data_IF_131164380282
#
_entry.id   IF_131164380282
#
_cell.length_a   1.000
_cell.length_b   1.000
_cell.length_c   1.000
_cell.angle_alpha   90.00
_cell.angle_beta   90.00
_cell.angle_gamma   90.00
#
_symmetry.space_group_name_H-M   'P 1'
#
loop_
_entity.id
_entity.type
_entity.pdbx_description
1 polymer ?
#
# COMPACT_ATOMS: atom_id res chain seq x y z
N UNK A 1 -16.94 -18.62 -22.48
CA UNK A 1 -17.51 -18.50 -21.18
C UNK A 1 -16.42 -17.41 -21.08
N UNK A 2 -17.00 -15.99 -21.21
CA UNK A 2 -15.46 -14.73 -20.86
C UNK A 2 -15.52 -14.84 -19.16
N UNK A 3 -14.39 -15.38 -19.13
CA UNK A 3 -13.96 -14.83 -17.35
C UNK A 3 -14.22 -13.39 -17.09
N UNK A 4 -15.55 -13.08 -16.89
CA UNK A 4 -15.70 -11.96 -16.03
C UNK A 4 -14.47 -11.42 -15.56
N UNK A 5 -13.42 -10.05 -15.92
CA UNK A 5 -12.34 -10.13 -15.09
C UNK A 5 -12.65 -9.45 -13.61
N UNK A 6 -12.12 -9.57 -12.46
CA UNK A 6 -12.69 -8.96 -10.80
C UNK A 6 -11.78 -7.82 -11.17
N UNK A 7 -12.70 -6.40 -10.92
CA UNK A 7 -12.20 -5.48 -10.98
C UNK A 7 -11.25 -5.42 -9.76
N UNK A 8 -10.03 -4.16 -9.77
CA UNK A 8 -9.29 -4.22 -8.81
C UNK A 8 -10.08 -3.51 -7.97
N UNK A 9 -11.53 -2.41 -8.14
CA UNK A 9 -11.67 -2.29 -6.83
C UNK A 9 -12.80 -3.65 -5.98
N UNK A 10 -13.05 -4.07 -7.08
CA UNK A 10 -13.63 -5.54 -6.13
C UNK A 10 -12.94 -6.06 -5.70
N UNK A 11 -11.83 -6.50 -5.74
CA UNK A 11 -11.09 -7.17 -5.48
C UNK A 11 -10.48 -6.34 -4.11
N UNK A 12 -10.41 -5.43 -3.89
CA UNK A 12 -10.16 -4.92 -2.61
C UNK A 12 -11.13 -4.63 -1.68
N UNK A 13 -12.28 -4.69 -2.28
CA UNK A 13 -13.85 -4.84 -1.17
C UNK A 13 -13.74 -6.18 -0.28
N UNK A 14 -13.27 -6.98 -1.09
CA UNK A 14 -13.69 -8.74 -0.43
C UNK A 14 -12.30 -8.73 0.08
N UNK A 15 -10.76 -8.42 -0.35
CA UNK A 15 -9.44 -9.24 0.34
C UNK A 15 -8.82 -7.82 0.61
N UNK A 16 -9.15 -6.41 0.73
CA UNK A 16 -8.78 -5.68 1.40
C UNK A 16 -7.06 -5.20 0.92
N UNK A 17 -6.37 -4.67 2.34
CA UNK A 17 -5.09 -4.57 1.72
C UNK A 17 -4.36 -5.77 0.89
N UNK A 18 -4.51 -7.33 0.63
CA UNK A 18 -3.94 -8.01 -0.23
C UNK A 18 -4.54 -8.26 -1.08
N UNK A 19 -5.30 -7.40 -1.84
CA UNK A 19 -5.39 -7.47 -3.41
C UNK A 19 -4.87 -6.27 -4.35
N UNK A 20 -3.86 -4.98 -3.35
CA UNK A 20 -3.15 -3.90 -3.22
C UNK A 20 -1.60 -4.98 -2.93
N UNK A 21 -1.41 -5.39 -2.24
CA UNK A 21 0.04 -6.41 -2.09
C UNK A 21 -0.22 -7.35 -3.37
N UNK A 22 -1.24 -7.82 -3.68
CA UNK A 22 -0.67 -8.50 -4.77
C UNK A 22 -0.68 -8.32 -6.03
N UNK A 23 -0.74 -6.68 -6.59
CA UNK A 23 -0.47 -5.89 -7.18
C UNK A 23 1.22 -5.62 -7.43
N UNK A 24 1.85 -5.44 -6.27
CA UNK A 24 3.30 -5.70 -6.25
C UNK A 24 4.28 -6.89 -6.82
N UNK A 25 5.50 -6.52 -7.16
CA UNK A 25 6.03 -7.37 -7.62
C UNK A 25 6.83 -8.00 -6.74
N UNK A 26 7.62 -8.69 -6.70
CA UNK A 26 8.39 -9.43 -5.89
C UNK A 26 9.45 -8.67 -5.15
N UNK A 27 10.26 -7.53 -5.77
CA UNK A 27 11.08 -6.94 -5.70
C UNK A 27 10.64 -5.53 -4.70
N UNK A 28 9.30 -5.24 -5.06
CA UNK A 28 8.36 -4.43 -4.36
C UNK A 28 7.80 -4.74 -2.97
N UNK A 29 7.51 -5.92 -2.99
CA UNK A 29 7.29 -7.10 -1.60
C UNK A 29 8.93 -6.91 -0.95
N UNK A 30 9.28 -6.93 -1.40
CA UNK A 30 10.99 -6.50 -0.69
C UNK A 30 11.26 -5.58 -0.15
N UNK A 31 10.83 -4.53 -1.03
CA UNK A 31 11.45 -3.45 -0.11
C UNK A 31 10.21 -2.65 0.64
N UNK A 32 9.25 -3.36 0.40
CA UNK A 32 8.28 -2.91 1.55
C UNK A 32 8.52 -3.55 2.99
N UNK A 33 8.70 -4.91 2.65
CA UNK A 33 9.11 -5.53 3.84
C UNK A 33 10.44 -5.28 4.57
N UNK A 34 11.45 -5.13 4.07
CA UNK A 34 12.57 -4.16 4.30
C UNK A 34 12.63 -2.65 5.10
N UNK A 35 11.74 -1.83 3.96
CA UNK A 35 10.73 -0.70 4.98
C UNK A 35 10.12 -0.85 6.50
N UNK A 36 9.14 -1.71 6.28
CA UNK A 36 8.57 -2.17 8.01
C UNK A 36 9.59 -2.23 8.51
N UNK A 37 10.79 -2.86 8.32
CA UNK A 37 11.89 -3.30 9.23
C UNK A 37 12.40 -2.33 9.38
N UNK A 38 13.05 -1.50 9.20
CA UNK A 38 13.88 -0.36 9.17
C UNK A 38 13.03 0.48 9.84
N UNK A 39 11.99 1.05 9.06
CA UNK A 39 11.77 2.22 10.04
C UNK A 39 10.14 2.28 10.81
N UNK A 40 9.60 0.79 10.69
CA UNK A 40 8.56 0.61 12.37
C UNK A 40 8.80 1.44 13.78
N UNK A 41 7.60 1.45 13.86
CA UNK A 41 7.60 2.15 15.72
C UNK A 41 7.97 0.96 16.52
N UNK A 42 8.54 0.81 17.82
CA UNK A 42 8.69 0.23 18.75
C UNK A 42 7.80 -1.28 19.02
N UNK A 43 6.58 -0.66 18.71
CA UNK A 43 5.67 -1.76 19.09
C UNK A 43 5.54 -2.54 18.34
N UNK A 44 5.19 -2.07 16.97
CA UNK A 44 5.05 -2.69 15.62
C UNK A 44 6.20 -3.30 15.20
N UNK A 45 7.30 -3.19 15.46
CA UNK A 45 9.05 -3.81 15.47
C UNK A 45 9.04 -4.91 16.37
N UNK A 46 8.20 -4.76 17.62
CA UNK A 46 8.25 -5.99 18.13
C UNK A 46 7.25 -6.88 17.73
N UNK A 47 6.20 -6.68 17.07
CA UNK A 47 5.30 -7.56 16.96
C UNK A 47 6.21 -8.28 15.42
N UNK A 48 6.97 -7.30 14.17
CA UNK A 48 7.18 -8.01 13.43
C UNK A 48 8.61 -9.05 13.51
N UNK A 49 9.45 -8.26 14.65
CA UNK A 49 10.44 -9.66 15.52
C UNK A 49 10.12 -10.91 15.47
N UNK A 50 8.40 -10.85 16.47
CA UNK A 50 8.16 -12.38 17.25
C UNK A 50 7.78 -13.06 15.72
N UNK A 51 7.36 -12.68 14.61
CA UNK A 51 6.65 -13.29 13.43
C UNK A 51 7.92 -13.69 12.46
N UNK A 52 8.95 -12.98 12.42
CA UNK A 52 9.92 -13.41 11.62
C UNK A 52 10.90 -14.66 12.59
N UNK A 53 10.87 -14.25 13.99
CA UNK A 53 11.66 -15.31 14.91
C UNK A 53 10.76 -16.80 15.44
N UNK A 54 9.66 -17.01 14.84
CA UNK A 54 9.24 -18.00 14.41
C UNK A 54 9.35 -18.62 13.21
N UNK A 55 9.56 -17.83 12.54
CA UNK A 55 9.34 -18.13 10.92
C UNK A 55 10.88 -18.82 10.55
N UNK A 56 11.85 -18.12 11.25
CA UNK A 56 13.82 -18.13 11.29
C UNK A 56 14.04 -19.36 12.41
N UNK A 57 12.65 -19.72 12.93
CA UNK A 57 12.65 -20.35 14.23
C UNK A 57 14.37 -20.40 15.76
N UNK A 58 14.62 -18.73 15.24
CA UNK A 58 15.49 -17.69 16.37
C UNK A 58 14.49 -17.09 17.32
N UNK A 59 15.72 -17.03 18.06
CA UNK A 59 15.11 -16.26 19.44
C UNK A 59 15.07 -14.75 18.96
N UNK A 60 13.88 -14.13 19.56
CA UNK A 60 13.68 -12.74 19.27
C UNK A 60 14.68 -11.87 19.34
N UNK A 61 15.59 -12.10 20.27
CA UNK A 61 16.68 -11.16 20.51
C UNK A 61 17.90 -11.53 19.31
N UNK A 62 17.80 -12.50 18.66
CA UNK A 62 18.56 -12.83 17.90
C UNK A 62 18.52 -12.06 16.08
N UNK A 63 17.04 -12.46 15.72
CA UNK A 63 16.50 -11.67 15.07
C UNK A 63 16.46 -10.14 15.09
N UNK A 64 16.45 -9.21 15.91
CA UNK A 64 16.46 -8.04 16.38
C UNK A 64 17.62 -7.34 15.75
N UNK A 65 18.81 -8.36 15.64
CA UNK A 65 20.38 -7.79 14.79
C UNK A 65 20.78 -8.14 13.71
N UNK A 66 19.50 -9.13 13.15
CA UNK A 66 19.49 -9.29 11.30
C UNK A 66 19.03 -7.73 10.87
N UNK A 67 20.30 -7.35 9.58
CA UNK A 67 19.63 -6.54 8.49
C UNK A 67 18.65 -6.74 8.41
N UNK A 68 17.80 -5.78 7.52
CA UNK A 68 17.23 -5.78 6.55
C UNK A 68 17.11 -6.48 4.98
N UNK A 69 18.13 -6.52 4.24
CA UNK A 69 18.79 -7.85 3.69
C UNK A 69 18.56 -8.72 3.59
N UNK A 70 18.50 -9.11 4.90
CA UNK A 70 18.30 -11.30 5.32
C UNK A 70 16.98 -11.04 5.94
N UNK A 71 16.29 -9.97 6.42
CA UNK A 71 15.06 -10.24 7.26
C UNK A 71 13.89 -10.11 5.64
N UNK A 72 13.74 -8.73 5.04
CA UNK A 72 12.63 -8.40 4.11
C UNK A 72 12.18 -10.10 3.41
N UNK A 73 12.88 -10.42 2.34
CA UNK A 73 13.04 -11.90 1.55
C UNK A 73 12.16 -12.98 2.58
N UNK A 74 12.33 -13.09 3.38
CA UNK A 74 11.27 -14.02 4.60
C UNK A 74 10.28 -13.27 5.18
N UNK A 75 10.17 -11.80 5.36
CA UNK A 75 9.08 -11.16 5.73
C UNK A 75 8.00 -11.13 4.45
N UNK A 76 8.68 -10.84 3.99
CA UNK A 76 7.29 -10.20 2.24
C UNK A 76 7.15 -11.55 2.04
N UNK A 77 7.44 -13.09 2.24
CA UNK A 77 7.29 -14.44 1.73
C UNK A 77 5.43 -15.20 3.14
N UNK A 78 5.87 -14.29 4.17
CA UNK A 78 4.97 -14.74 5.23
C UNK A 78 3.97 -13.69 5.07
N UNK A 79 3.96 -12.77 4.39
CA UNK A 79 3.29 -11.18 4.69
C UNK A 79 1.74 -11.81 4.66
N UNK A 80 1.21 -12.63 3.57
CA UNK A 80 -0.05 -13.26 3.34
C UNK A 80 -0.92 -13.79 4.60
N UNK A 81 0.38 -14.77 5.25
CA UNK A 81 -0.15 -15.22 6.99
C UNK A 81 -0.42 -14.61 7.93
N UNK A 82 -0.26 -12.31 7.61
CA UNK A 82 -0.44 -11.62 8.14
C UNK A 82 -1.79 -11.23 8.99
N UNK A 83 -2.29 -10.72 10.41
CA UNK A 83 -3.16 -9.96 9.86
C UNK A 83 -3.35 -8.97 9.09
N UNK A 84 -4.45 -8.28 8.27
CA UNK A 84 -5.13 -7.29 7.90
C UNK A 84 -4.31 -6.06 8.59
N UNK A 85 -4.04 -5.33 9.17
CA UNK A 85 -3.90 -4.64 9.80
C UNK A 85 -2.07 -4.46 9.60
N UNK A 86 -1.39 -5.57 10.03
CA UNK A 86 0.00 -5.63 9.29
C UNK A 86 0.17 -5.52 7.84
N UNK A 87 -0.99 -5.83 6.98
CA UNK A 87 -0.96 -5.39 5.50
C UNK A 87 -0.48 -3.94 5.14
N UNK A 88 -1.57 -3.45 5.94
CA UNK A 88 -1.55 -1.64 5.71
C UNK A 88 0.29 -1.29 5.91
N UNK A 89 0.79 -2.13 7.09
CA UNK A 89 1.83 -1.31 7.56
C UNK A 89 2.76 -1.63 6.28
N UNK A 90 2.77 -2.71 5.88
CA UNK A 90 3.99 -2.98 4.74
C UNK A 90 3.65 -1.83 3.56
N UNK A 91 2.57 -1.61 2.67
CA UNK A 91 2.54 -0.93 2.13
C UNK A 91 2.39 0.87 2.61
N UNK A 92 2.15 1.56 3.42
CA UNK A 92 2.52 2.74 4.49
C UNK A 92 3.87 2.80 4.26
N UNK A 93 5.05 1.73 4.22
CA UNK A 93 6.26 2.02 4.67
C UNK A 93 6.94 1.81 3.51
N UNK A 94 6.22 0.88 2.60
CA UNK A 94 6.92 1.08 0.92
C UNK A 94 6.16 2.03 0.80
N UNK A 95 5.56 3.00 0.54
CA UNK A 95 4.98 4.47 -0.10
C UNK A 95 6.15 5.37 0.42
N UNK A 96 6.45 5.72 1.80
CA UNK A 96 6.89 6.36 2.44
C UNK A 96 8.41 6.20 2.14
N UNK A 97 8.99 4.99 1.83
CA UNK A 97 10.31 5.10 1.55
C UNK A 97 10.98 5.26 -0.01
N UNK A 98 9.67 4.25 -0.94
CA UNK A 98 10.18 4.35 -2.40
C UNK A 98 8.51 5.09 -3.32
N UNK A 99 8.04 5.67 -2.86
CA UNK A 99 6.57 6.08 -3.23
C UNK A 99 6.41 7.62 -2.74
N UNK A 100 7.70 8.29 -2.09
CA UNK A 100 7.42 10.56 -1.85
C UNK A 100 6.92 10.60 -3.15
N UNK A 101 7.62 10.87 -4.16
CA UNK A 101 7.19 11.89 -5.63
C UNK A 101 5.96 11.24 -6.04
N UNK A 102 5.54 10.22 -5.91
CA UNK A 102 4.33 9.59 -6.38
C UNK A 102 2.92 10.29 -5.89
N UNK A 103 3.04 10.37 -4.36
CA UNK A 103 2.35 10.69 -3.08
C UNK A 103 2.15 11.98 -3.22
N UNK A 104 3.25 13.26 -3.16
CA UNK A 104 3.17 14.28 -3.53
C UNK A 104 2.47 14.65 -4.96
N UNK A 105 3.12 14.52 -6.36
CA UNK A 105 2.32 14.40 -7.13
C UNK A 105 0.91 14.31 -7.20
N UNK A 106 0.35 13.35 -6.52
CA UNK A 106 -1.14 13.20 -6.38
C UNK A 106 -2.16 13.95 -5.39
N UNK A 107 -1.05 14.37 -4.50
CA UNK A 107 -2.20 15.19 -3.35
C UNK A 107 -2.23 16.76 -3.63
N UNK A 108 -0.67 17.21 -4.63
CA UNK A 108 -0.89 18.06 -5.25
C UNK A 108 -1.92 18.78 -6.03
N UNK A 109 -1.60 17.54 -7.11
CA UNK A 109 -2.87 17.48 -8.05
C UNK A 109 -4.57 17.72 -7.47
N UNK A 110 -4.64 16.70 -6.22
CA UNK A 110 -6.44 17.01 -5.88
C UNK A 110 -6.59 18.15 -5.36
N UNK A 111 -5.26 19.03 -4.60
CA UNK A 111 -5.11 19.95 -3.96
C UNK A 111 -5.38 19.81 -2.35
N UNK A 112 -4.85 18.34 -1.65
CA UNK A 112 -4.74 18.49 -0.22
C UNK A 112 -3.60 18.85 0.28
N UNK A 113 -3.53 20.08 1.68
CA UNK A 113 -2.65 19.63 2.14
C UNK A 113 -2.04 18.18 2.78
N UNK A 114 -0.44 18.65 2.33
CA UNK A 114 0.17 17.14 3.20
C UNK A 114 1.97 18.08 3.48
N UNK A 115 2.55 17.38 4.25
CA UNK A 115 3.97 17.31 4.50
C UNK A 115 4.24 16.16 3.83
N UNK A 116 5.37 16.49 2.61
CA UNK A 116 6.46 15.60 1.95
C UNK A 116 5.51 14.03 1.31
N UNK A 117 3.94 14.27 0.92
CA UNK A 117 3.40 12.88 0.98
C UNK A 117 2.25 12.79 2.00
N UNK A 118 2.51 12.74 3.24
CA UNK A 118 2.05 12.54 4.21
C UNK A 118 0.60 14.06 4.21
N UNK A 119 -0.51 13.36 4.09
CA UNK A 119 -1.83 14.45 4.26
C UNK A 119 -2.12 14.69 5.82
N UNK A 120 -1.76 16.08 5.68
CA UNK A 120 -2.12 17.22 6.72
C UNK A 120 -3.63 17.56 6.98
N UNK A 121 -4.73 17.38 7.39
CA UNK A 121 -5.46 16.78 7.52
C UNK A 121 -6.39 17.20 8.84
N UNK A 122 -7.45 18.90 8.84
CA UNK A 122 -8.03 18.94 9.86
C UNK A 122 -9.11 17.79 10.27
N UNK A 123 -9.14 17.68 11.42
CA UNK A 123 -10.27 16.58 11.65
C UNK A 123 -11.45 16.74 10.84
N UNK A 124 -12.06 18.12 10.19
CA UNK A 124 -13.30 18.45 10.03
C UNK A 124 -13.09 18.23 8.23
N UNK A 125 -12.08 18.39 7.78
CA UNK A 125 -11.17 18.18 6.35
C UNK A 125 -12.46 17.47 5.84
N UNK A 126 -13.13 18.24 4.26
CA UNK A 126 -13.98 17.58 3.37
C UNK A 126 -13.30 16.20 2.37
N UNK A 127 -13.90 15.14 2.46
CA UNK A 127 -13.24 14.49 1.26
C UNK A 127 -13.49 15.27 -0.54
N UNK A 128 -12.38 14.84 -1.16
CA UNK A 128 -12.46 15.33 -2.29
C UNK A 128 -13.27 14.82 -3.31
N UNK A 129 -14.06 15.85 -4.05
CA UNK A 129 -14.80 15.25 -5.11
C UNK A 129 -14.09 14.20 -5.77
N UNK A 130 -15.22 13.78 -6.80
CA UNK A 130 -14.93 12.80 -7.64
C UNK A 130 -14.21 13.58 -8.72
N UNK A 131 -15.01 14.97 -9.30
CA UNK A 131 -14.38 15.62 -10.17
C UNK A 131 -13.01 16.41 -10.05
N UNK A 132 -12.46 16.27 -8.49
CA UNK A 132 -11.49 16.89 -8.06
C UNK A 132 -10.14 15.51 -8.08
N UNK A 133 -10.67 14.52 -7.76
CA UNK A 133 -9.85 13.20 -7.29
C UNK A 133 -9.66 11.96 -8.83
N UNK A 134 -10.78 11.96 -9.50
CA UNK A 134 -10.65 11.03 -10.35
C UNK A 134 -9.49 11.41 -11.65
N UNK A 135 -9.65 12.69 -12.14
CA UNK A 135 -8.74 13.31 -13.63
C UNK A 135 -7.44 12.97 -12.97
N UNK A 136 -6.82 13.64 -11.65
CA UNK A 136 -6.02 13.20 -11.15
C UNK A 136 -5.15 11.56 -10.68
N UNK A 137 -6.53 10.77 -10.78
CA UNK A 137 -5.73 9.83 -10.66
C UNK A 137 -6.01 9.07 -11.76
N UNK A 138 -6.37 9.04 -12.76
CA UNK A 138 -6.18 8.44 -14.13
C UNK A 138 -4.79 9.60 -14.63
N UNK A 139 -4.49 10.72 -14.34
CA UNK A 139 -3.34 11.60 -14.77
C UNK A 139 -2.35 10.13 -14.61
N UNK A 140 -2.15 10.41 -13.00
CA UNK A 140 -0.86 9.53 -12.19
C UNK A 140 -0.93 8.19 -12.95
N UNK A 141 -1.60 7.29 -13.20
CA UNK A 141 -1.49 5.58 -13.84
C UNK A 141 -1.31 6.08 -15.53
N UNK A 142 -1.61 7.18 -15.94
CA UNK A 142 -0.79 7.19 -17.08
C UNK A 142 0.56 7.59 -17.22
N UNK A 143 1.39 8.25 -15.90
CA UNK A 143 1.96 8.48 -16.06
C UNK A 143 2.91 7.45 -15.22
N UNK A 144 2.81 6.52 -14.09
CA UNK A 144 3.37 6.03 -13.56
C UNK A 144 2.87 3.93 -13.58
N UNK A 145 1.89 4.05 -13.95
CA UNK A 145 1.24 2.39 -14.59
C UNK A 145 0.76 2.16 -12.67
N UNK A 146 1.10 0.65 -12.84
CA UNK A 146 0.80 -0.42 -11.95
C UNK A 146 1.63 0.43 -10.68
N UNK A 147 2.79 1.48 -10.46
CA UNK A 147 2.93 1.94 -9.53
C UNK A 147 2.43 2.82 -9.10
N UNK A 148 1.33 3.60 -9.32
CA UNK A 148 -0.12 4.95 -8.93
C UNK A 148 -0.77 3.53 -8.69
N UNK A 149 -1.25 2.39 -9.50
CA UNK A 149 -2.36 1.79 -8.95
C UNK A 149 -2.40 1.30 -7.43
N UNK A 150 -1.11 0.66 -7.18
CA UNK A 150 -0.67 0.33 -5.67
C UNK A 150 -0.91 1.33 -4.59
N UNK A 151 -0.19 3.02 -5.47
CA UNK A 151 -0.80 4.20 -4.44
C UNK A 151 -2.10 4.32 -4.36
N UNK A 152 -3.06 4.26 -5.32
CA UNK A 152 -4.52 4.68 -5.17
C UNK A 152 -5.06 3.46 -4.58
N UNK A 153 -4.73 2.17 -4.59
CA UNK A 153 -4.98 1.20 -4.12
C UNK A 153 -5.18 0.93 -2.61
N UNK A 154 -3.92 1.85 -2.03
CA UNK A 154 -3.46 1.65 -0.90
C UNK A 154 -4.73 2.84 -0.30
N UNK A 155 -4.93 4.22 -0.89
CA UNK A 155 -5.40 5.30 -0.22
C UNK A 155 -7.20 4.80 -0.22
N UNK A 156 -7.33 3.67 -1.04
CA UNK A 156 -8.69 2.92 -0.93
C UNK A 156 -9.01 2.08 0.06
N UNK A 157 -7.91 1.81 0.67
CA UNK A 157 -7.91 0.41 1.02
C UNK A 157 -7.85 0.94 3.56
N UNK A 158 -7.11 2.70 3.26
CA UNK A 158 -6.59 3.14 4.15
C UNK A 158 -7.86 3.76 4.82
N UNK A 159 -9.01 4.60 3.63
CA UNK A 159 -9.80 5.09 4.26
C UNK A 159 -10.84 5.54 2.73
N UNK A 160 -11.47 4.26 2.77
CA UNK A 160 -12.67 4.43 1.22
C UNK A 160 -13.62 5.17 0.95
N UNK A 161 -14.25 5.86 2.39
CA UNK A 161 -14.86 7.18 2.31
C UNK A 161 -14.38 8.41 2.14
N UNK A 162 -13.45 8.85 2.66
CA UNK A 162 -12.44 9.56 2.06
C UNK A 162 -12.34 9.71 0.19
N UNK A 163 -11.66 8.64 0.21
CA UNK A 163 -11.70 8.44 -1.40
C UNK A 163 -12.67 8.16 -1.87
N UNK A 164 -13.64 7.99 -1.60
CA UNK A 164 -15.05 7.43 -2.89
C UNK A 164 -14.72 8.82 -4.01
N UNK A 165 -14.28 9.80 -4.28
CA UNK A 165 -14.12 10.01 -5.41
C UNK A 165 -13.30 10.00 -6.38
N UNK A 166 -12.34 9.12 -6.01
CA UNK A 166 -10.84 8.42 -6.75
C UNK A 166 -11.40 6.79 -7.34
N UNK A 167 -12.17 6.19 -5.90
CA UNK A 167 -12.14 5.08 -6.41
C UNK A 167 -13.10 4.48 -7.84
N UNK A 168 -14.02 4.98 -8.13
CA UNK A 168 -14.84 4.72 -9.34
C UNK A 168 -13.28 4.77 -10.52
N UNK A 169 -12.43 4.78 -10.26
CA UNK A 169 -11.41 4.80 -11.40
C UNK A 169 -10.75 3.46 -11.38
N UNK A 170 -10.89 2.87 -10.21
CA UNK A 170 -10.06 1.51 -9.90
C UNK A 170 -10.78 0.50 -10.65
N UNK A 171 -11.93 0.70 -10.90
CA UNK A 171 -13.30 -0.22 -11.96
C UNK A 171 -12.83 -0.29 -13.19
N UNK A 172 -11.50 0.49 -13.47
CA UNK A 172 -11.06 0.39 -14.77
C UNK A 172 -9.88 -0.79 -15.03
N UNK A 173 -9.78 -0.98 -14.12
CA UNK A 173 -8.01 -2.22 -13.78
C UNK A 173 -8.32 -3.43 -13.19
N UNK A 174 -8.51 -4.41 -13.76
CA UNK A 174 -8.21 -5.49 -13.40
C UNK A 174 -7.63 -5.76 -12.13
N UNK A 175 -7.22 -6.90 -11.19
CA UNK A 175 -6.69 -7.69 -9.89
C UNK A 175 -5.37 -7.67 -10.12
N UNK A 176 -4.99 -7.95 -11.59
CA UNK A 176 -3.58 -8.02 -12.18
C UNK A 176 -3.21 -6.70 -12.63
N UNK A 177 -3.88 -5.33 -12.41
CA UNK A 177 -3.39 -3.94 -12.97
C UNK A 177 -3.27 -3.57 -14.32
N UNK A 178 -3.98 -4.48 -15.18
CA UNK A 178 -4.07 -4.34 -16.20
C UNK A 178 -5.80 -4.07 -17.12
N UNK A 179 -6.14 -3.11 -18.04
CA UNK A 179 -7.56 -2.52 -18.00
C UNK A 179 -8.53 -3.43 -18.27
N UNK A 180 -9.58 -3.28 -18.19
CA UNK A 180 -10.41 -4.09 -18.22
C UNK A 180 -11.24 -4.12 -19.61
#
# INVERSE_FOLDING_TARGET
MTDEKTTLKAAIKVRGPLAVWDLMTDDEKRKAAAALWTNSDRESRMAVEMVVAREMKFRPQSVRKLSAERVAPRLARIAADMPESAFFQFLFHYHMAEGRELMVEYLDAVGLPHEDGVLDLPEDAEAPTEEAAAGPAKDLIAKHGREALVYLGTLAVADADFWAGMIPVLDEWDEDGEPV
#
